data_IF_444562558289
#
_entry.id   IF_444562558289
#
_cell.length_a   1.000
_cell.length_b   1.000
_cell.length_c   1.000
_cell.angle_alpha   90.00
_cell.angle_beta   90.00
_cell.angle_gamma   90.00
#
_symmetry.space_group_name_H-M   'P 1'
#
loop_
_entity.id
_entity.type
_entity.pdbx_description
1 polymer ?
#
# COMPACT_ATOMS: atom_id res chain seq x y z
N UNK A 1 -15.61 -31.00 -13.12
CA UNK A 1 -14.71 -30.24 -14.48
C UNK A 1 -14.97 -28.99 -14.65
N UNK A 2 -14.39 -28.20 -14.34
CA UNK A 2 -14.93 -26.31 -13.99
C UNK A 2 -14.46 -26.53 -15.88
N UNK A 3 -15.82 -25.69 -16.39
CA UNK A 3 -16.29 -24.97 -17.61
C UNK A 3 -14.57 -23.86 -17.24
N UNK A 4 -13.94 -24.16 -18.58
CA UNK A 4 -12.91 -23.05 -18.55
C UNK A 4 -13.50 -21.85 -19.11
N UNK A 5 -14.13 -20.51 -18.63
CA UNK A 5 -14.59 -19.65 -18.63
C UNK A 5 -13.86 -18.95 -20.22
N UNK A 6 -14.31 -19.06 -21.35
CA UNK A 6 -13.89 -18.49 -22.47
C UNK A 6 -12.35 -17.55 -22.32
N UNK A 7 -11.40 -17.22 -22.73
CA UNK A 7 -10.17 -16.41 -22.22
C UNK A 7 -10.85 -14.92 -22.52
N UNK A 8 -11.39 -14.65 -23.61
CA UNK A 8 -11.90 -13.22 -23.70
C UNK A 8 -12.59 -12.48 -22.01
N UNK A 9 -13.66 -13.40 -22.26
CA UNK A 9 -14.85 -13.58 -21.25
C UNK A 9 -13.64 -13.03 -19.55
N UNK A 10 -13.53 -13.94 -19.93
CA UNK A 10 -11.68 -14.08 -18.61
C UNK A 10 -11.29 -12.51 -18.30
N UNK A 11 -10.39 -12.02 -19.55
CA UNK A 11 -9.96 -11.15 -18.98
C UNK A 11 -11.04 -9.33 -18.93
N UNK A 12 -11.75 -9.21 -19.49
CA UNK A 12 -13.08 -8.49 -19.62
C UNK A 12 -13.25 -8.41 -18.06
N UNK A 13 -13.44 -9.64 -17.55
CA UNK A 13 -13.78 -9.79 -16.04
C UNK A 13 -12.72 -9.37 -15.10
N UNK A 14 -11.87 -9.82 -15.43
CA UNK A 14 -10.41 -9.42 -14.44
C UNK A 14 -10.14 -8.28 -14.84
N UNK A 15 -10.32 -7.96 -15.86
CA UNK A 15 -9.91 -6.08 -15.72
C UNK A 15 -11.17 -5.44 -15.12
N UNK A 16 -11.88 -5.72 -15.05
CA UNK A 16 -13.37 -4.59 -14.43
C UNK A 16 -13.61 -5.40 -13.13
N UNK A 17 -12.81 -6.42 -12.21
CA UNK A 17 -12.18 -6.65 -11.29
C UNK A 17 -11.07 -5.76 -10.96
N UNK A 18 -9.81 -5.26 -11.37
CA UNK A 18 -8.76 -4.65 -11.06
C UNK A 18 -9.21 -3.26 -11.14
N UNK A 19 -10.15 -2.55 -12.35
CA UNK A 19 -10.55 -1.11 -12.03
C UNK A 19 -11.52 -0.63 -10.61
N UNK A 20 -11.71 -1.84 -10.14
CA UNK A 20 -12.56 -1.50 -9.14
C UNK A 20 -11.79 -1.79 -7.82
N UNK A 21 -10.52 -2.14 -7.60
CA UNK A 21 -9.52 -2.32 -6.27
C UNK A 21 -9.50 -0.90 -5.83
N UNK A 22 -9.96 -0.82 -4.37
CA UNK A 22 -9.71 -0.02 -3.59
C UNK A 22 -8.40 -0.72 -1.97
N UNK A 23 -8.25 0.32 -1.57
CA UNK A 23 -7.66 -0.14 0.11
C UNK A 23 -7.94 -1.49 0.70
N UNK A 24 -9.34 -2.09 0.47
CA UNK A 24 -10.20 -3.21 1.11
C UNK A 24 -9.20 -4.45 0.73
N UNK A 25 -8.94 -4.89 2.12
CA UNK A 25 -8.41 -6.49 1.76
C UNK A 25 -9.11 -7.35 1.42
N UNK A 26 -10.87 -7.63 1.14
CA UNK A 26 -11.65 -8.32 0.54
C UNK A 26 -11.72 -8.30 -1.03
N UNK A 27 -12.00 -6.81 -1.39
CA UNK A 27 -11.53 -6.62 -3.05
C UNK A 27 -10.03 -7.02 -3.51
N UNK A 28 -8.32 -7.06 -2.94
CA UNK A 28 -7.73 -8.01 -3.27
C UNK A 28 -7.60 -9.45 -3.15
N UNK A 29 -8.52 -9.77 -2.16
CA UNK A 29 -8.66 -11.34 -1.95
C UNK A 29 -9.35 -11.86 -2.97
N UNK A 30 -10.74 -11.10 -3.66
CA UNK A 30 -11.36 -11.55 -4.59
C UNK A 30 -10.63 -11.55 -5.55
N UNK A 31 -9.83 -10.63 -6.45
CA UNK A 31 -9.20 -10.57 -7.54
C UNK A 31 -8.34 -11.70 -7.19
N UNK A 32 -7.42 -11.60 -6.06
CA UNK A 32 -6.74 -13.43 -6.35
C UNK A 32 -6.80 -14.95 -6.69
N UNK A 33 -8.53 -14.21 -5.71
CA UNK A 33 -9.33 -15.98 -5.80
C UNK A 33 -9.43 -16.03 -7.49
N UNK A 34 -9.77 -15.04 -7.99
CA UNK A 34 -10.33 -15.15 -9.65
C UNK A 34 -9.37 -15.59 -10.50
N UNK A 35 -7.99 -14.39 -10.14
CA UNK A 35 -6.78 -15.25 -10.69
C UNK A 35 -6.69 -16.59 -10.67
N UNK A 36 -6.35 -17.14 -9.44
CA UNK A 36 -6.10 -18.45 -9.08
C UNK A 36 -6.93 -19.51 -9.77
N UNK A 37 -8.29 -19.14 -9.50
CA UNK A 37 -9.33 -20.13 -9.69
C UNK A 37 -8.94 -20.26 -11.64
N UNK A 38 -8.73 -18.95 -12.12
CA UNK A 38 -8.61 -19.08 -14.08
C UNK A 38 -6.53 -19.21 -14.30
N UNK A 39 -5.60 -20.14 -13.39
CA UNK A 39 -4.74 -19.97 -13.79
C UNK A 39 -4.36 -21.16 -14.92
N UNK A 40 -5.10 -21.41 -15.64
CA UNK A 40 -4.79 -21.43 -16.95
C UNK A 40 -4.97 -20.84 -17.82
N UNK A 41 -4.83 -19.56 -17.82
CA UNK A 41 -4.75 -18.40 -18.01
C UNK A 41 -3.93 -17.28 -17.79
N UNK A 42 -2.75 -17.79 -16.95
CA UNK A 42 -2.16 -16.85 -15.83
C UNK A 42 -1.78 -15.92 -16.51
N UNK A 43 -0.75 -16.30 -17.58
CA UNK A 43 0.02 -15.92 -18.82
C UNK A 43 -0.77 -14.32 -19.42
N UNK A 44 -2.23 -14.51 -19.84
CA UNK A 44 -3.01 -13.74 -20.33
C UNK A 44 -3.61 -12.82 -19.06
N UNK A 45 -4.11 -13.12 -17.75
CA UNK A 45 -4.24 -12.06 -16.90
C UNK A 45 -3.42 -11.35 -16.26
N UNK A 46 -2.02 -11.79 -15.89
CA UNK A 46 -0.98 -10.90 -16.15
C UNK A 46 -0.85 -10.31 -17.01
N UNK A 47 -1.26 -9.96 -18.31
CA UNK A 47 -0.67 -9.42 -19.16
C UNK A 47 -1.96 -8.23 -19.27
N UNK A 48 -3.00 -8.49 -18.32
CA UNK A 48 -3.73 -7.58 -18.13
C UNK A 48 -3.41 -6.61 -17.25
N UNK A 49 -2.70 -7.36 -15.80
CA UNK A 49 -1.98 -6.75 -14.95
C UNK A 49 -0.95 -5.56 -15.29
N UNK A 50 -0.44 -5.88 -16.35
CA UNK A 50 0.66 -5.15 -16.75
C UNK A 50 -0.12 -4.07 -17.36
N UNK A 51 -0.81 -4.90 -18.57
CA UNK A 51 -1.99 -3.28 -19.10
C UNK A 51 -2.44 -2.37 -18.58
N UNK A 52 -2.87 -2.87 -17.17
CA UNK A 52 -3.91 -1.52 -16.38
C UNK A 52 -2.74 -1.02 -15.20
N UNK A 53 -1.86 -1.51 -15.34
CA UNK A 53 -0.81 -0.77 -14.29
C UNK A 53 -0.64 0.17 -15.39
N UNK A 54 -0.10 -0.01 -16.32
CA UNK A 54 0.26 1.22 -17.65
C UNK A 54 -0.65 2.11 -18.32
N UNK A 55 -1.73 1.60 -18.33
CA UNK A 55 -3.15 2.13 -19.15
C UNK A 55 -3.18 3.96 -18.45
N UNK A 56 -3.43 4.78 -18.95
CA UNK A 56 -3.58 6.18 -18.93
C UNK A 56 -4.89 6.78 -18.20
N UNK A 57 -5.50 5.55 -18.31
CA UNK A 57 -6.90 5.85 -17.85
C UNK A 57 -7.11 5.22 -16.46
N UNK A 58 -6.19 4.85 -15.72
CA UNK A 58 -6.08 4.12 -14.35
C UNK A 58 -5.06 5.19 -13.08
N UNK A 59 -5.65 5.55 -12.52
CA UNK A 59 -5.48 6.81 -11.59
C UNK A 59 -4.33 5.83 -10.67
N UNK A 60 -3.28 7.16 -10.14
CA UNK A 60 -2.48 6.14 -9.10
C UNK A 60 -2.62 6.10 -7.94
N UNK A 61 -3.56 6.15 -7.59
CA UNK A 61 -4.30 5.53 -6.53
C UNK A 61 -5.02 4.11 -6.79
N UNK A 62 -5.08 4.13 -7.55
CA UNK A 62 -5.54 2.62 -8.30
C UNK A 62 -4.35 1.77 -8.66
N UNK A 63 -3.58 2.31 -9.06
CA UNK A 63 -2.43 1.83 -9.20
C UNK A 63 -1.49 0.78 -8.08
N UNK A 64 -1.42 1.56 -7.62
CA UNK A 64 -1.21 1.55 -5.40
C UNK A 64 -1.89 0.79 -5.08
N UNK A 65 -3.47 0.58 -5.45
CA UNK A 65 -4.18 -0.67 -5.31
C UNK A 65 -3.57 -1.50 -5.90
N UNK A 66 -3.26 -1.90 -7.13
CA UNK A 66 -3.21 -3.04 -7.94
C UNK A 66 -1.59 -3.63 -7.22
N UNK A 67 -0.61 -2.55 -6.60
CA UNK A 67 0.12 -2.88 -6.18
C UNK A 67 0.19 -4.12 -5.17
N UNK A 68 -0.48 -3.33 -4.05
CA UNK A 68 -0.92 -4.15 -2.81
C UNK A 68 -2.00 -5.38 -3.27
N UNK A 69 -2.25 -5.59 -4.44
CA UNK A 69 -3.29 -6.46 -4.95
C UNK A 69 -2.11 -7.93 -5.26
N UNK A 70 -1.12 -7.00 -5.90
CA UNK A 70 -0.06 -8.12 -6.35
C UNK A 70 0.75 -8.52 -5.36
N UNK A 71 0.96 -8.10 -4.10
CA UNK A 71 0.88 -8.85 -2.85
C UNK A 71 0.14 -10.08 -2.42
N UNK A 72 -0.69 -9.21 -2.26
CA UNK A 72 -2.26 -10.08 -2.08
C UNK A 72 -1.88 -11.68 -3.08
N UNK A 73 -1.85 -11.57 -3.84
CA UNK A 73 -1.66 -12.72 -5.49
C UNK A 73 -0.50 -13.65 -4.93
N UNK A 74 0.68 -12.91 -4.71
CA UNK A 74 2.24 -13.47 -4.13
C UNK A 74 1.36 -14.50 -2.96
N UNK A 75 0.84 -13.88 -1.66
CA UNK A 75 0.77 -15.08 -0.70
C UNK A 75 -0.45 -16.03 -0.92
N UNK A 76 -1.41 -15.72 -2.02
CA UNK A 76 -2.23 -16.36 -2.44
C UNK A 76 -1.73 -18.08 -3.16
N UNK A 77 -1.13 -17.12 -4.45
CA UNK A 77 0.05 -18.10 -5.20
C UNK A 77 0.78 -18.86 -4.13
N UNK A 78 1.43 -18.56 -2.98
CA UNK A 78 2.07 -19.67 -2.51
C UNK A 78 1.44 -20.28 -1.48
N UNK A 79 0.49 -20.07 -0.96
CA UNK A 79 -0.65 -21.13 -0.43
C UNK A 79 -1.41 -22.10 -1.00
N UNK A 80 -1.30 -21.81 -2.47
CA UNK A 80 -1.77 -22.69 -3.47
C UNK A 80 -1.05 -23.82 -3.98
N UNK A 81 0.41 -23.57 -3.67
CA UNK A 81 1.81 -23.82 -4.36
C UNK A 81 1.74 -24.28 -5.63
N UNK A 82 1.53 -22.59 -6.40
CA UNK A 82 1.30 -22.36 -7.57
C UNK A 82 2.33 -21.00 -7.99
N UNK A 83 3.27 -20.78 -8.55
CA UNK A 83 4.57 -20.95 -9.05
C UNK A 83 4.31 -19.76 -10.26
N UNK A 84 3.52 -19.66 -11.06
CA UNK A 84 3.45 -19.09 -12.11
C UNK A 84 3.41 -17.27 -12.07
N UNK A 85 2.47 -16.92 -11.31
CA UNK A 85 2.37 -15.67 -10.93
C UNK A 85 3.76 -15.11 -10.24
N UNK A 86 4.10 -15.67 -8.88
CA UNK A 86 5.31 -15.25 -8.87
C UNK A 86 6.31 -15.01 -9.28
N UNK A 87 6.32 -16.45 -10.19
CA UNK A 87 7.71 -16.18 -11.58
C UNK A 87 7.53 -14.82 -11.96
N UNK A 88 6.43 -14.49 -13.08
CA UNK A 88 5.72 -13.41 -14.01
C UNK A 88 6.29 -12.36 -12.99
N UNK A 89 5.59 -12.44 -11.81
CA UNK A 89 5.78 -10.83 -10.81
C UNK A 89 7.30 -10.77 -10.21
N UNK A 90 8.41 -11.67 -10.32
CA UNK A 90 9.83 -11.55 -10.16
C UNK A 90 10.63 -10.75 -11.27
N UNK A 91 10.07 -11.43 -12.40
CA UNK A 91 10.57 -11.22 -13.56
C UNK A 91 10.22 -9.36 -14.13
N UNK A 92 9.06 -9.04 -14.25
CA UNK A 92 8.73 -7.96 -14.64
C UNK A 92 8.71 -6.86 -12.89
N UNK A 93 9.13 -7.21 -12.06
CA UNK A 93 8.63 -6.49 -10.40
C UNK A 93 9.26 -4.74 -10.98
N UNK A 94 10.65 -4.54 -11.91
CA UNK A 94 10.71 -2.95 -11.98
C UNK A 94 9.99 -2.47 -12.99
N UNK A 95 9.12 -3.18 -14.16
CA UNK A 95 8.00 -2.57 -14.97
C UNK A 95 6.92 -2.10 -14.12
N UNK A 96 6.79 -2.98 -13.18
CA UNK A 96 5.39 -2.73 -11.87
C UNK A 96 5.73 -1.58 -11.05
N UNK A 97 6.96 -1.49 -10.39
CA UNK A 97 7.49 0.03 -9.30
C UNK A 97 7.71 0.81 -10.92
N UNK A 98 7.78 0.85 -12.06
CA UNK A 98 7.90 2.14 -13.07
C UNK A 98 6.94 2.55 -13.09
N UNK A 99 5.57 2.10 -13.41
CA UNK A 99 4.04 2.04 -13.50
C UNK A 99 3.50 2.74 -12.07
N UNK A 100 4.20 2.41 -11.31
CA UNK A 100 3.42 2.92 -9.88
C UNK A 100 4.50 4.12 -9.54
N UNK A 101 5.21 4.41 -9.54
CA UNK A 101 5.86 5.56 -9.64
C UNK A 101 6.47 5.84 -11.15
N UNK A 102 5.90 6.86 -11.67
CA UNK A 102 6.57 7.66 -12.74
C UNK A 102 7.52 8.13 -12.63
N UNK A 103 8.15 8.97 -14.00
CA UNK A 103 8.84 9.97 -14.12
C UNK A 103 8.19 11.08 -13.15
N UNK A 104 7.34 11.19 -12.80
CA UNK A 104 6.10 12.79 -12.56
C UNK A 104 6.06 13.37 -11.64
N UNK A 105 5.31 14.62 -10.91
CA UNK A 105 5.27 14.75 -9.73
C UNK A 105 4.31 13.94 -8.87
N UNK A 106 3.55 12.93 -9.63
CA UNK A 106 2.54 11.81 -8.99
C UNK A 106 3.04 10.61 -8.73
N UNK A 107 4.00 10.55 -9.51
CA UNK A 107 4.90 9.00 -8.60
C UNK A 107 6.27 9.09 -7.04
N UNK A 108 6.30 10.53 -7.17
CA UNK A 108 6.87 10.61 -5.68
C UNK A 108 5.82 10.68 -4.75
N UNK A 109 4.63 10.90 -4.80
CA UNK A 109 3.81 10.75 -3.47
C UNK A 109 4.13 9.31 -3.29
N UNK A 110 4.12 8.37 -4.27
CA UNK A 110 3.88 6.67 -3.90
C UNK A 110 5.06 5.84 -3.77
N UNK A 111 6.56 7.11 -3.72
CA UNK A 111 7.64 6.55 -3.08
C UNK A 111 8.38 5.79 -1.90
N UNK A 112 6.96 6.06 -0.88
CA UNK A 112 7.17 5.79 0.61
C UNK A 112 6.50 4.71 0.31
N UNK A 113 5.40 4.69 -0.06
CA UNK A 113 4.42 3.18 -0.15
C UNK A 113 4.72 1.99 -1.12
N UNK A 114 5.97 2.09 -2.38
CA UNK A 114 6.23 1.48 -3.09
C UNK A 114 7.71 0.60 -2.28
N UNK A 115 8.20 1.68 -1.83
CA UNK A 115 9.47 1.34 -0.77
C UNK A 115 8.88 0.28 0.37
N UNK A 116 8.51 0.41 0.94
CA UNK A 116 7.09 -0.36 1.90
C UNK A 116 7.21 -1.92 1.67
N UNK A 117 6.21 -1.59 -0.02
CA UNK A 117 5.62 -3.18 -0.38
C UNK A 117 6.64 -3.98 -0.95
N UNK A 118 7.69 -3.68 -1.17
CA UNK A 118 9.34 -4.13 -1.82
C UNK A 118 9.92 -4.35 -0.68
N UNK A 119 10.18 -4.15 0.45
CA UNK A 119 10.20 -4.46 1.19
C UNK A 119 9.77 -5.93 2.31
N UNK A 120 8.42 -5.61 2.21
CA UNK A 120 7.49 -6.87 2.24
C UNK A 120 7.61 -7.97 1.38
N UNK A 121 7.70 -7.72 0.02
CA UNK A 121 7.70 -8.45 -1.21
C UNK A 121 8.98 -9.47 -0.74
N UNK A 122 10.63 -8.58 -0.16
CA UNK A 122 11.48 -9.04 0.00
C UNK A 122 11.54 -10.01 0.33
N UNK A 123 11.13 -9.48 2.19
CA UNK A 123 11.33 -10.26 3.52
C UNK A 123 10.39 -11.78 3.05
N UNK A 124 9.67 -11.64 2.02
CA UNK A 124 8.35 -12.69 1.56
C UNK A 124 9.34 -13.52 0.63
N UNK A 125 10.69 -13.59 0.10
CA UNK A 125 11.67 -13.86 -0.94
C UNK A 125 10.89 -14.12 -2.58
N UNK A 126 9.69 -13.31 -2.94
CA UNK A 126 9.82 -12.56 -3.74
C UNK A 126 10.09 -11.45 -4.66
N UNK A 127 10.70 -10.87 -4.28
CA UNK A 127 11.94 -9.94 -4.46
C UNK A 127 13.38 -10.18 -4.57
N UNK A 128 14.07 -10.39 -5.36
CA UNK A 128 15.74 -10.96 -4.87
C UNK A 128 16.25 -9.49 -4.48
N UNK A 129 17.15 -9.75 -4.02
CA UNK A 129 18.56 -8.65 -3.41
C UNK A 129 18.95 -7.41 -4.45
N UNK A 130 19.09 -8.17 -5.40
CA UNK A 130 19.53 -6.75 -6.68
C UNK A 130 18.55 -6.57 -6.99
N UNK A 131 17.18 -6.74 -7.57
CA UNK A 131 16.29 -6.12 -8.05
C UNK A 131 15.84 -5.20 -6.27
N UNK A 132 16.08 -5.98 -5.45
CA UNK A 132 15.81 -4.50 -4.24
C UNK A 132 16.89 -3.41 -4.41
N UNK A 133 17.83 -3.82 -4.67
CA UNK A 133 18.54 -2.41 -4.48
C UNK A 133 18.33 -1.56 -5.96
N UNK A 134 18.48 -1.99 -7.10
CA UNK A 134 17.96 -1.26 -8.48
C UNK A 134 16.60 -0.82 -8.15
N UNK A 135 15.95 -0.75 -7.41
CA UNK A 135 14.56 -0.10 -6.80
C UNK A 135 14.81 0.82 -6.01
N UNK A 136 15.50 0.50 -4.80
CA UNK A 136 16.19 0.89 -3.89
C UNK A 136 16.56 2.49 -4.54
N UNK A 137 17.32 2.52 -5.46
CA UNK A 137 18.55 3.82 -6.02
C UNK A 137 17.25 4.29 -7.13
N UNK A 138 16.37 3.15 -8.10
CA UNK A 138 15.51 4.43 -8.43
C UNK A 138 14.46 5.18 -7.61
N UNK A 139 14.09 4.42 -6.66
CA UNK A 139 13.42 5.32 -5.45
C UNK A 139 13.96 6.34 -4.99
N UNK A 140 15.25 6.11 -4.96
CA UNK A 140 15.68 7.46 -4.07
C UNK A 140 16.19 8.39 -5.07
N UNK A 141 16.38 8.55 -6.54
CA UNK A 141 16.67 9.05 -7.72
C UNK A 141 15.63 9.99 -7.52
N UNK A 142 14.45 9.33 -7.81
CA UNK A 142 13.15 10.18 -7.61
C UNK A 142 12.30 10.79 -6.65
N UNK A 143 12.61 10.63 -5.46
CA UNK A 143 12.50 11.13 -4.27
C UNK A 143 13.45 12.57 -4.28
N UNK A 144 14.42 12.72 -4.48
CA UNK A 144 15.42 14.03 -5.07
C UNK A 144 14.87 14.82 -6.17
N UNK A 145 14.92 14.17 -7.52
CA UNK A 145 14.01 14.80 -8.24
C UNK A 145 13.09 15.38 -7.91
N UNK A 146 12.00 15.06 -7.30
CA UNK A 146 10.90 15.87 -6.82
C UNK A 146 11.28 16.98 -5.78
N UNK A 147 12.00 16.50 -4.18
CA UNK A 147 12.68 17.42 -3.64
C UNK A 147 13.12 18.46 -4.40
N UNK A 148 13.76 18.36 -5.38
CA UNK A 148 14.65 19.39 -6.23
C UNK A 148 13.36 20.24 -6.81
N UNK A 149 12.42 20.18 -7.55
CA UNK A 149 11.19 20.60 -8.25
C UNK A 149 10.46 21.77 -6.96
N UNK A 150 10.21 20.68 -5.60
CA UNK A 150 9.75 21.50 -4.88
C UNK A 150 10.45 22.59 -4.21
N UNK A 151 11.88 22.65 -4.21
CA UNK A 151 12.69 23.63 -3.52
C UNK A 151 13.38 24.47 -4.34
N UNK A 152 12.55 24.85 -5.50
CA UNK A 152 12.89 26.32 -6.07
C UNK A 152 12.00 27.10 -6.11
N UNK A 153 11.69 27.79 -5.23
CA UNK A 153 10.96 28.90 -5.04
C UNK A 153 11.25 29.75 -6.59
N UNK A 154 10.06 29.93 -7.78
CA UNK A 154 10.39 30.90 -8.46
C UNK A 154 9.80 31.61 -8.00
N UNK A 155 10.22 32.93 -7.63
CA UNK A 155 9.87 34.08 -7.22
C UNK A 155 7.84 34.49 -7.60
N UNK A 156 7.74 34.36 -5.94
CA UNK A 156 6.38 35.02 -6.07
C UNK A 156 6.72 36.30 -5.65
N UNK A 157 6.91 37.30 -6.82
CA UNK A 157 6.94 38.77 -6.91
C UNK A 157 5.32 39.31 -6.21
N UNK A 158 5.81 39.50 -4.92
CA UNK A 158 4.85 40.17 -4.18
C UNK A 158 4.39 41.26 -5.36
N UNK A 159 3.21 41.46 -5.90
CA UNK A 159 2.40 42.41 -6.45
C UNK A 159 1.27 43.00 -5.36
N UNK A 160 2.08 43.87 -4.29
CA UNK A 160 1.19 44.62 -3.47
C UNK A 160 0.35 45.60 -4.01
N UNK A 161 -0.87 45.46 -4.78
CA UNK A 161 -1.72 46.86 -5.12
C UNK A 161 -2.95 46.25 -5.57
N UNK A 162 -4.05 46.57 -4.55
CA UNK A 162 -5.25 47.83 -4.94
C UNK A 162 -6.15 46.68 -5.16
N UNK A 163 -7.29 47.08 -4.02
CA UNK A 163 -8.70 46.20 -4.43
C UNK A 163 -9.21 46.42 -5.86
N UNK A 164 -9.29 45.38 -6.97
CA UNK A 164 -10.73 45.50 -7.92
C UNK A 164 -11.50 43.87 -7.49
N UNK A 165 -13.24 44.25 -7.90
CA UNK A 165 -13.81 42.89 -7.74
C UNK A 165 -13.93 42.81 -9.60
N UNK A 166 -12.97 41.69 -10.44
CA UNK A 166 -13.24 40.83 -10.95
C UNK A 166 -12.10 40.47 -12.20
N UNK A 167 -11.44 39.04 -11.51
CA UNK A 167 -10.60 38.78 -11.58
C UNK A 167 -10.85 36.98 -11.95
N UNK A 168 -11.22 36.77 -13.58
CA UNK A 168 -11.24 35.28 -13.56
C UNK A 168 -9.99 34.52 -13.94
N UNK A 169 -9.04 34.83 -12.94
CA UNK A 169 -7.50 34.30 -13.22
C UNK A 169 -7.48 33.17 -11.87
N UNK A 170 -8.14 32.89 -11.01
CA UNK A 170 -7.61 31.85 -9.71
C UNK A 170 -8.20 30.68 -10.42
N UNK A 171 -8.39 30.22 -11.41
CA UNK A 171 -8.49 28.98 -11.93
C UNK A 171 -7.18 27.44 -11.55
N UNK A 172 -6.12 28.23 -11.64
CA UNK A 172 -5.06 27.45 -12.45
C UNK A 172 -4.80 26.33 -11.24
N UNK A 173 -5.05 26.52 -10.03
CA UNK A 173 -4.89 25.56 -8.84
C UNK A 173 -5.86 24.89 -8.33
N UNK A 174 -7.21 24.67 -9.47
CA UNK A 174 -7.81 23.19 -9.01
C UNK A 174 -7.91 22.49 -10.40
N UNK A 175 -7.11 21.74 -10.48
CA UNK A 175 -6.53 20.69 -11.45
C UNK A 175 -6.45 19.14 -10.69
N UNK A 176 -7.11 19.00 -9.74
CA UNK A 176 -7.51 17.60 -9.11
C UNK A 176 -8.83 17.73 -8.78
N UNK A 177 -9.76 16.99 -8.71
CA UNK A 177 -11.26 16.56 -8.51
C UNK A 177 -10.71 16.39 -6.73
N UNK A 178 -11.65 17.25 -6.15
CA UNK A 178 -11.32 17.33 -4.65
C UNK A 178 -11.62 15.98 -4.01
N UNK A 179 -13.23 15.45 -4.86
CA UNK A 179 -13.71 14.17 -4.66
C UNK A 179 -12.29 12.92 -4.77
N UNK A 180 -11.24 12.66 -5.51
CA UNK A 180 -10.04 11.95 -6.28
C UNK A 180 -9.03 12.38 -4.55
N UNK A 181 -9.03 13.44 -4.07
CA UNK A 181 -8.00 13.64 -3.31
C UNK A 181 -8.78 13.00 -1.76
N UNK A 182 -10.26 13.20 -1.49
CA UNK A 182 -10.48 12.94 -0.38
C UNK A 182 -10.43 11.07 -0.57
N UNK A 183 -11.44 10.38 -1.54
CA UNK A 183 -10.85 9.01 -1.78
C UNK A 183 -9.57 8.54 -0.79
N UNK A 184 -8.46 9.12 -2.21
CA UNK A 184 -7.26 8.78 -1.60
C UNK A 184 -6.57 9.26 0.19
N UNK A 185 -7.11 10.28 0.09
CA UNK A 185 -7.26 9.97 1.74
C UNK A 185 -7.60 9.17 2.51
N UNK A 186 -9.12 8.78 2.35
CA UNK A 186 -9.85 7.82 2.88
C UNK A 186 -9.27 6.20 2.75
N UNK A 187 -8.42 6.12 1.78
CA UNK A 187 -7.81 4.79 1.61
C UNK A 187 -6.77 4.90 2.00
N UNK A 188 -5.65 6.08 2.30
CA UNK A 188 -4.47 5.80 3.10
C UNK A 188 -5.36 5.75 4.58
N UNK A 189 -6.21 6.51 4.88
CA UNK A 189 -6.38 6.07 6.33
C UNK A 189 -6.32 4.82 6.51
N UNK A 190 -7.69 4.00 5.65
CA UNK A 190 -7.44 2.41 5.87
C UNK A 190 -6.42 1.93 5.83
N UNK A 191 -5.48 2.02 4.70
CA UNK A 191 -3.97 1.15 4.73
C UNK A 191 -3.27 1.14 6.31
N UNK A 192 -3.50 2.47 7.14
CA UNK A 192 -2.69 2.78 7.85
C UNK A 192 -3.71 2.29 9.15
N UNK A 193 -4.48 2.06 8.83
CA UNK A 193 -5.72 1.25 10.29
C UNK A 193 -5.51 -0.28 10.16
N UNK A 194 -5.36 -0.78 9.16
CA UNK A 194 -4.65 -2.44 8.69
C UNK A 194 -3.83 -2.69 9.00
N UNK A 195 -2.77 -2.10 8.93
CA UNK A 195 -1.54 -2.22 9.43
C UNK A 195 -0.80 -2.35 10.78
N UNK A 196 -2.50 -1.42 11.67
CA UNK A 196 -2.16 -1.41 13.23
C UNK A 196 -3.03 -2.36 13.54
N UNK A 197 -3.84 -3.09 13.24
CA UNK A 197 -4.84 -4.10 13.07
C UNK A 197 -4.21 -5.47 14.35
N UNK A 198 -3.28 -6.06 13.40
CA UNK A 198 -2.73 -7.43 14.46
C UNK A 198 -1.32 -6.31 14.81
N UNK A 199 -0.63 -5.08 15.46
CA UNK A 199 -0.03 -4.89 16.34
C UNK A 199 0.17 -5.32 17.71
N UNK A 200 -1.23 -5.64 18.29
CA UNK A 200 -1.42 -6.49 19.83
C UNK A 200 -1.50 -7.92 19.60
N UNK A 201 -1.73 -8.25 18.45
CA UNK A 201 -1.48 -9.79 17.99
C UNK A 201 -0.71 -10.12 18.84
N UNK A 202 -0.81 -11.52 19.21
CA UNK A 202 0.07 -12.20 19.91
C UNK A 202 0.06 -14.25 19.07
N UNK A 203 1.62 -14.27 18.40
CA UNK A 203 1.52 -15.55 18.29
C UNK A 203 0.98 -16.77 19.31
N UNK A 204 0.45 -18.52 18.71
CA UNK A 204 0.37 -19.30 19.11
C UNK A 204 1.51 -19.66 19.72
N UNK A 205 1.64 -19.87 20.91
CA UNK A 205 2.97 -20.95 20.89
C UNK A 205 3.86 -22.25 20.01
N UNK A 206 5.03 -22.08 19.98
CA UNK A 206 5.39 -22.87 19.06
C UNK A 206 6.86 -23.19 19.37
N UNK A 207 7.39 -24.64 19.20
CA UNK A 207 8.80 -25.30 19.64
C UNK A 207 9.87 -24.44 20.05
N UNK A 208 10.38 -22.81 19.55
CA UNK A 208 10.79 -21.87 19.18
C UNK A 208 11.00 -20.95 20.13
N UNK A 209 9.20 -20.82 20.30
CA UNK A 209 8.96 -19.55 21.41
C UNK A 209 7.74 -20.32 22.49
N UNK A 210 8.14 -20.67 23.56
CA UNK A 210 7.16 -21.08 23.98
C UNK A 210 5.66 -20.49 24.83
N UNK A 211 6.49 -19.35 25.24
CA UNK A 211 5.83 -18.38 25.75
C UNK A 211 5.75 -16.89 25.63
N UNK A 212 5.18 -16.87 23.95
CA UNK A 212 5.41 -15.40 23.08
C UNK A 212 4.63 -14.27 23.91
N UNK A 213 3.72 -14.46 24.78
CA UNK A 213 2.95 -12.98 25.42
C UNK A 213 4.09 -12.54 26.49
N UNK A 214 4.64 -13.71 27.03
CA UNK A 214 5.71 -13.33 28.11
C UNK A 214 6.98 -12.32 27.61
N UNK A 215 7.56 -12.94 26.38
CA UNK A 215 8.54 -12.59 25.87
C UNK A 215 8.15 -10.81 25.18
N UNK A 216 7.50 -10.95 24.66
CA UNK A 216 7.42 -9.92 23.62
C UNK A 216 6.56 -8.27 24.79
N UNK A 217 5.92 -8.94 26.16
CA UNK A 217 5.68 -8.11 26.83
C UNK A 217 6.97 -7.74 27.77
N UNK A 218 8.27 -8.73 27.96
CA UNK A 218 9.36 -8.37 28.37
C UNK A 218 10.42 -7.40 27.70
N UNK A 219 10.31 -7.26 25.92
CA UNK A 219 11.25 -6.30 25.09
C UNK A 219 10.37 -4.97 25.12
N UNK A 220 9.02 -5.26 25.43
CA UNK A 220 8.40 -3.99 25.39
C UNK A 220 8.29 -3.13 26.29
N UNK A 221 8.02 -3.64 27.76
CA UNK A 221 8.06 -3.00 29.05
C UNK A 221 9.03 -2.00 29.26
N UNK A 222 8.51 -0.62 29.31
CA UNK A 222 9.24 0.65 29.74
C UNK A 222 9.49 0.84 31.30
N UNK A 223 10.33 1.39 31.49
CA UNK A 223 10.92 1.43 33.03
C UNK A 223 9.53 1.93 33.92
N UNK A 224 9.38 1.90 35.14
CA UNK A 224 8.65 2.66 35.65
C UNK A 224 8.34 4.63 35.62
N UNK A 225 7.28 4.76 35.27
CA UNK A 225 7.46 6.19 35.50
C UNK A 225 6.19 6.87 36.60
N UNK A 226 5.92 8.20 36.47
CA UNK A 226 4.96 8.92 37.08
C UNK A 226 3.67 8.42 36.59
N UNK A 227 3.11 8.30 35.71
CA UNK A 227 1.92 8.13 35.19
C UNK A 227 1.56 6.64 35.93
N UNK A 228 2.59 5.73 35.51
CA UNK A 228 2.57 4.06 36.09
C UNK A 228 1.92 4.45 37.92
N UNK A 229 2.57 5.54 38.62
CA UNK A 229 2.27 5.64 39.99
C UNK A 229 0.76 6.26 40.34
N UNK A 230 0.99 6.70 39.38
CA UNK A 230 -0.90 7.75 39.17
C UNK A 230 -1.92 6.56 39.54
N UNK A 231 -1.80 5.81 38.27
CA UNK A 231 -2.53 4.61 38.06
C UNK A 231 -2.60 3.88 39.10
N UNK A 232 -1.38 2.99 39.63
CA UNK A 232 -1.52 2.87 41.01
C UNK A 232 -2.11 3.04 42.19
N UNK A 233 -2.08 4.24 42.39
CA UNK A 233 -2.65 5.62 43.19
C UNK A 233 -4.21 4.98 43.10
N UNK A 234 -4.54 5.56 41.83
CA UNK A 234 -6.30 5.59 41.67
C UNK A 234 -6.86 4.51 41.62
N UNK A 235 -6.51 3.29 41.10
CA UNK A 235 -6.84 1.79 41.59
C UNK A 235 -6.98 1.23 43.15
N UNK A 236 -6.05 1.97 43.78
CA UNK A 236 -5.76 1.71 45.64
C UNK A 236 -7.29 2.62 46.04
N UNK A 237 -7.66 3.48 45.52
CA UNK A 237 -8.51 4.61 46.11
C UNK A 237 -10.00 3.67 45.82
N UNK A 238 -10.35 3.72 44.21
CA UNK A 238 -11.23 2.60 43.69
C UNK A 238 -11.34 1.71 44.76
N UNK A 239 -10.10 0.40 44.86
CA UNK A 239 -10.24 -0.13 45.70
C UNK A 239 -11.28 -0.14 47.11
N UNK A 240 -10.17 0.68 48.00
CA UNK A 240 -10.34 1.77 49.10
C UNK A 240 -12.42 1.71 49.26
N UNK A 241 -12.90 2.81 47.99
CA UNK A 241 -13.85 3.04 48.32
C UNK A 241 -15.00 1.84 47.81
N UNK A 242 -14.58 1.13 47.31
CA UNK A 242 -15.74 -0.24 46.79
C UNK A 242 -15.66 -1.01 48.03
N UNK A 243 -14.94 -0.79 49.19
CA UNK A 243 -14.96 -1.73 50.19
C UNK A 243 -16.26 -1.71 51.98
N UNK A 244 -16.48 -0.28 51.16
CA UNK A 244 -17.41 0.74 52.65
C UNK A 244 -18.97 0.66 51.40
#
# INVERSE_FOLDING_TARGET
MSATDDPFACRLSFTKLLSRLNASAGASKQCAQFALRNRELDEDLFSVILEQLQSEDVTMNTRVNMLYFIEVLCDHSLKADYGGYTDMIRRDILQVVDAVVPNNSEGAANVGTVRKVMQNLQGKGFVNEISMEEITALLAEREREHRGSVASPEESVYDDDDEEPGNEGKDIKRKLDDSIIQQRMEEDRERHKRLRENIWAIPPPSDGLPNPEFEKAWDQVSDLNEDDYEIMREENQILAASVV
#
